data_IF_116471836997
#
_entry.id   IF_116471836997
#
_cell.length_a   1.000
_cell.length_b   1.000
_cell.length_c   1.000
_cell.angle_alpha   90.00
_cell.angle_beta   90.00
_cell.angle_gamma   90.00
#
_symmetry.space_group_name_H-M   'P 1'
#
loop_
_entity.id
_entity.type
_entity.pdbx_description
1 polymer ?
#
# COMPACT_ATOMS: atom_id res chain seq x y z
N UNK A 1 -1.60 -5.59 -0.28
CA UNK A 1 -1.78 -6.29 1.53
C UNK A 1 -1.07 -7.43 1.62
N UNK A 2 -0.15 -7.48 2.63
CA UNK A 2 0.78 -8.70 3.00
C UNK A 2 -0.04 -9.63 4.52
N UNK A 3 -1.15 -8.73 4.66
CA UNK A 3 -2.30 -9.72 5.59
C UNK A 3 -1.07 -9.66 7.07
N UNK A 4 -0.15 -9.14 7.41
CA UNK A 4 0.80 -9.16 8.64
C UNK A 4 1.28 -7.82 9.02
N UNK A 5 1.34 -7.19 10.01
CA UNK A 5 2.30 -6.04 10.82
C UNK A 5 3.45 -6.36 10.38
N UNK A 6 4.22 -5.54 9.80
CA UNK A 6 6.09 -5.92 10.21
C UNK A 6 6.63 -5.41 11.38
N UNK A 7 5.92 -5.05 12.24
CA UNK A 7 6.32 -4.08 13.42
C UNK A 7 5.67 -4.05 14.56
N UNK A 8 5.77 -3.98 15.97
CA UNK A 8 5.36 -4.19 16.97
C UNK A 8 3.74 -2.67 17.52
N UNK A 9 4.54 -1.67 16.40
CA UNK A 9 4.17 -0.32 16.49
C UNK A 9 2.92 -0.09 15.60
N UNK A 10 2.71 -1.30 14.47
CA UNK A 10 1.64 -1.94 13.32
C UNK A 10 0.51 -1.94 13.79
N UNK A 11 0.51 -2.44 15.52
CA UNK A 11 -0.84 -2.86 15.91
C UNK A 11 -0.96 -2.12 17.23
N UNK A 12 -2.44 -2.00 17.40
CA UNK A 12 -3.33 -1.46 18.53
C UNK A 12 -3.74 -2.64 18.90
N UNK A 13 -4.02 -3.16 20.15
CA UNK A 13 -2.63 -2.75 21.35
C UNK A 13 -1.89 -2.80 20.78
N UNK A 14 -0.39 -2.67 20.76
CA UNK A 14 0.89 -3.19 20.41
C UNK A 14 1.59 -4.79 20.72
N UNK A 15 1.41 -5.29 19.96
CA UNK A 15 1.69 -6.96 20.04
C UNK A 15 2.82 -6.79 19.53
N UNK A 16 3.81 -8.08 20.33
CA UNK A 16 5.18 -8.41 19.56
C UNK A 16 4.97 -9.57 18.62
N UNK A 17 5.67 -9.22 17.89
CA UNK A 17 6.00 -10.08 16.14
C UNK A 17 6.58 -11.38 16.22
N UNK A 18 5.29 -12.37 15.72
CA UNK A 18 5.55 -13.81 15.89
C UNK A 18 6.88 -13.99 14.95
N UNK A 19 7.27 -15.34 14.61
CA UNK A 19 8.37 -16.02 13.74
C UNK A 19 8.57 -15.81 12.75
N UNK A 20 7.35 -16.13 12.23
CA UNK A 20 7.04 -16.12 10.61
C UNK A 20 7.30 -14.20 10.07
N UNK A 21 6.73 -13.79 10.58
CA UNK A 21 6.90 -11.68 10.46
C UNK A 21 8.38 -11.57 10.65
N UNK A 22 9.08 -11.91 11.56
CA UNK A 22 10.36 -12.02 11.87
C UNK A 22 11.27 -12.91 10.50
N UNK A 23 10.88 -13.57 10.13
CA UNK A 23 11.24 -14.53 8.90
C UNK A 23 11.42 -13.76 7.82
N UNK A 24 10.22 -13.07 7.59
CA UNK A 24 9.73 -12.53 6.38
C UNK A 24 10.81 -10.88 6.59
N UNK A 25 10.87 -10.45 7.59
CA UNK A 25 11.84 -8.86 8.04
C UNK A 25 13.06 -9.54 7.30
N UNK A 26 13.80 -10.21 7.48
CA UNK A 26 15.30 -11.09 7.57
C UNK A 26 15.41 -11.01 5.49
N UNK A 27 13.71 -11.72 5.25
CA UNK A 27 14.25 -11.60 3.33
C UNK A 27 14.00 -10.28 3.07
N UNK A 28 13.26 -9.47 3.74
CA UNK A 28 13.14 -8.14 3.16
C UNK A 28 14.45 -7.68 3.37
N UNK A 29 15.35 -7.59 4.26
CA UNK A 29 16.62 -7.30 4.43
C UNK A 29 17.56 -7.65 4.01
N UNK A 30 17.54 -9.04 3.12
CA UNK A 30 18.07 -9.66 2.47
C UNK A 30 18.21 -9.34 1.18
N UNK A 31 16.96 -8.67 0.43
CA UNK A 31 16.51 -7.99 -0.87
C UNK A 31 17.01 -6.17 -0.88
N UNK A 32 17.48 -6.45 0.34
CA UNK A 32 17.67 -4.43 0.46
C UNK A 32 16.00 -3.50 0.37
N UNK A 33 15.56 -4.38 0.82
CA UNK A 33 13.85 -3.93 0.52
C UNK A 33 13.81 -3.31 2.35
N UNK A 34 12.85 -2.29 1.76
CA UNK A 34 12.66 -1.31 3.25
C UNK A 34 10.91 -1.16 3.67
N UNK A 35 10.54 -0.72 4.19
CA UNK A 35 8.63 -0.12 4.33
C UNK A 35 8.97 0.81 4.32
N UNK A 36 8.52 1.53 3.53
CA UNK A 36 8.83 3.11 2.80
C UNK A 36 8.16 4.19 3.80
N UNK A 37 6.71 3.35 4.54
CA UNK A 37 5.68 4.00 5.44
C UNK A 37 6.69 4.13 6.61
N UNK A 38 6.88 3.03 7.12
CA UNK A 38 8.00 3.10 8.65
C UNK A 38 9.02 3.94 8.35
N UNK A 39 9.79 3.97 7.34
CA UNK A 39 11.16 4.76 7.32
C UNK A 39 10.90 5.67 7.43
N UNK A 40 9.46 6.44 6.82
CA UNK A 40 9.27 7.99 6.88
C UNK A 40 8.85 8.41 8.00
N UNK A 41 7.77 7.61 8.51
CA UNK A 41 7.09 7.60 9.69
C UNK A 41 7.06 6.25 10.97
N UNK A 42 8.64 6.97 11.54
CA UNK A 42 9.20 6.09 12.76
C UNK A 42 8.27 5.50 13.62
N UNK A 43 7.57 6.76 14.26
CA UNK A 43 7.21 7.00 15.73
C UNK A 43 5.50 6.58 15.37
N UNK A 44 4.75 7.37 13.94
CA UNK A 44 3.06 7.05 13.60
C UNK A 44 2.36 6.09 14.06
N UNK A 45 1.53 6.27 14.76
CA UNK A 45 0.43 5.00 15.06
C UNK A 45 -0.82 5.44 14.18
N UNK A 46 -0.51 5.05 12.60
CA UNK A 46 -2.23 4.78 11.49
C UNK A 46 -1.60 4.08 11.42
N UNK A 47 -2.94 3.05 10.82
CA UNK A 47 -3.37 2.18 10.57
C UNK A 47 -4.21 1.70 8.77
N UNK A 48 -4.05 1.24 8.66
CA UNK A 48 -4.65 0.41 6.98
C UNK A 48 -6.25 -0.09 7.12
N UNK A 49 -6.06 -1.49 8.75
CA UNK A 49 -7.25 -1.87 8.78
C UNK A 49 -7.57 -1.76 10.02
N UNK A 50 -9.14 -1.83 10.43
CA UNK A 50 -9.92 -1.95 11.66
C UNK A 50 -10.46 -3.51 11.55
N UNK A 51 -10.35 -4.12 12.37
CA UNK A 51 -10.57 -5.49 13.24
C UNK A 51 -12.08 -5.62 13.56
N UNK A 52 -13.04 -5.57 12.95
CA UNK A 52 -14.16 -5.65 14.27
C UNK A 52 -14.83 -6.75 14.78
N UNK A 53 -14.13 -8.01 14.50
CA UNK A 53 -14.16 -9.09 15.88
C UNK A 53 -13.02 -8.83 17.09
N UNK A 54 -11.85 -8.37 16.43
CA UNK A 54 -11.27 -8.30 18.32
C UNK A 54 -10.98 -6.82 18.49
N UNK A 55 -11.49 -5.57 17.95
CA UNK A 55 -11.45 -4.61 17.88
C UNK A 55 -10.31 -4.05 18.70
N UNK A 56 -9.33 -4.21 17.08
CA UNK A 56 -7.93 -3.87 16.93
C UNK A 56 -8.11 -3.18 15.90
N UNK A 57 -6.46 -2.68 15.45
CA UNK A 57 -6.45 -1.52 14.43
C UNK A 57 -4.76 -2.30 14.07
N UNK A 58 -4.82 -2.44 12.81
CA UNK A 58 -3.27 -2.90 12.24
C UNK A 58 -3.14 -2.02 10.92
N UNK A 59 -1.57 -2.16 10.73
CA UNK A 59 -1.42 -1.55 9.43
C UNK A 59 -0.77 -2.93 8.73
N UNK A 60 -1.00 -3.40 7.88
CA UNK A 60 -1.19 -4.85 6.79
C UNK A 60 -0.81 -4.52 5.76
N UNK A 61 -1.17 -3.22 4.81
CA UNK A 61 -0.70 -2.64 3.55
C UNK A 61 0.73 -1.72 4.12
N UNK A 62 1.64 -2.44 3.01
CA UNK A 62 2.76 -1.98 2.93
C UNK A 62 3.17 -1.32 1.95
N UNK A 63 3.81 -0.32 1.75
CA UNK A 63 4.47 0.12 0.51
C UNK A 63 5.99 -0.49 0.55
N UNK A 64 6.65 -1.41 -0.19
CA UNK A 64 8.17 -1.92 0.14
C UNK A 64 8.44 -1.11 -1.31
N UNK A 65 10.10 -0.89 -0.82
CA UNK A 65 11.21 -0.18 -1.82
C UNK A 65 12.51 -0.68 -1.23
N UNK A 66 13.27 -0.40 -2.48
CA UNK A 66 14.73 -0.83 -2.12
C UNK A 66 15.41 0.67 -1.77
N UNK A 67 16.43 -0.02 -0.76
CA UNK A 67 17.38 0.86 0.26
C UNK A 67 17.91 2.02 -0.65
N UNK A 68 18.16 2.15 -1.91
CA UNK A 68 18.54 3.14 -2.94
C UNK A 68 18.13 3.79 -3.39
N UNK A 69 16.64 3.82 -3.43
CA UNK A 69 15.33 4.26 -3.76
C UNK A 69 14.95 5.34 -3.04
N UNK A 70 15.60 5.44 -1.26
CA UNK A 70 15.06 6.53 -0.11
C UNK A 70 14.67 8.12 -0.72
N UNK A 71 16.02 8.51 -1.61
CA UNK A 71 15.71 9.74 -2.42
C UNK A 71 14.79 10.07 -3.15
N UNK A 72 14.15 9.08 -4.15
CA UNK A 72 12.86 9.11 -4.32
C UNK A 72 11.28 9.15 -4.20
N UNK A 73 11.34 8.58 -2.31
CA UNK A 73 10.24 8.18 -1.75
C UNK A 73 10.14 9.94 -0.93
N UNK A 74 9.10 10.90 -1.39
CA UNK A 74 8.92 11.59 -1.21
C UNK A 74 7.41 11.74 -0.17
N UNK A 75 6.68 11.37 -0.60
CA UNK A 75 5.60 11.21 1.05
C UNK A 75 4.76 10.20 0.66
N UNK A 76 4.50 9.18 1.77
CA UNK A 76 3.28 8.20 1.55
C UNK A 76 2.22 8.78 2.87
N UNK A 77 1.28 8.58 2.76
CA UNK A 77 0.52 8.57 3.86
C UNK A 77 -1.04 7.16 3.58
N UNK A 78 -1.66 7.33 4.78
CA UNK A 78 -2.61 6.65 5.07
C UNK A 78 -3.82 7.32 4.79
N UNK A 79 -5.22 6.74 3.47
CA UNK A 79 -6.28 8.12 2.83
C UNK A 79 -7.50 6.87 3.72
N UNK A 80 -8.21 7.35 4.44
CA UNK A 80 -9.51 6.56 4.63
C UNK A 80 -10.39 5.91 3.38
N UNK A 81 -10.24 4.84 3.34
CA UNK A 81 -11.78 4.84 2.14
C UNK A 81 -13.03 4.01 2.86
N UNK A 82 -14.20 4.51 2.09
CA UNK A 82 -15.48 4.40 2.30
C UNK A 82 -16.07 3.09 1.80
N UNK A 83 -15.16 2.66 1.07
CA UNK A 83 -15.55 1.38 -0.04
C UNK A 83 -15.26 0.14 0.33
N UNK A 84 -13.92 0.18 1.19
CA UNK A 84 -13.12 -0.72 1.66
C UNK A 84 -12.97 -0.71 3.41
N UNK A 85 -13.16 -1.83 3.80
CA UNK A 85 -11.99 -2.48 5.03
C UNK A 85 -10.98 -1.67 5.36
N UNK A 86 -10.50 -1.42 4.06
CA UNK A 86 -8.92 -1.07 3.86
C UNK A 86 -8.90 0.26 3.74
N UNK A 87 -8.23 1.01 4.47
CA UNK A 87 -7.47 2.66 3.60
C UNK A 87 -6.56 2.34 2.74
N UNK A 88 -6.79 3.14 1.75
CA UNK A 88 -5.19 3.02 0.76
C UNK A 88 -4.00 3.55 1.17
N UNK A 89 -3.27 3.69 0.63
CA UNK A 89 -1.57 4.02 0.36
C UNK A 89 -1.50 4.97 -0.35
N UNK A 90 -1.12 5.87 -0.59
CA UNK A 90 -0.85 6.77 -1.49
C UNK A 90 0.83 7.03 -1.25
N UNK A 91 1.62 6.89 -2.37
CA UNK A 91 2.98 6.34 -2.35
C UNK A 91 2.96 7.73 -3.37
N UNK A 92 3.63 9.17 -2.90
CA UNK A 92 4.28 10.22 -3.66
C UNK A 92 5.96 9.81 -4.29
N UNK A 93 6.04 9.60 -5.05
CA UNK A 93 7.53 9.67 -6.03
C UNK A 93 8.36 10.61 -6.61
N UNK A 94 9.53 11.35 -6.27
CA UNK A 94 10.34 12.39 -6.66
C UNK A 94 10.77 11.33 -7.71
N UNK A 95 10.20 11.88 -9.28
CA UNK A 95 10.98 11.26 -10.03
C UNK A 95 11.84 12.86 -10.62
N UNK A 96 13.04 12.63 -10.84
CA UNK A 96 14.27 13.54 -11.04
C UNK A 96 14.05 13.81 -13.07
N UNK A 97 13.62 12.74 -13.59
CA UNK A 97 13.51 12.78 -15.13
C UNK A 97 11.72 12.41 -15.37
N UNK A 98 11.85 13.37 -16.44
CA UNK A 98 10.26 13.74 -16.86
C UNK A 98 10.38 12.61 -17.48
N UNK A 99 8.74 12.13 -17.06
CA UNK A 99 8.53 10.28 -17.92
C UNK A 99 7.83 10.64 -19.08
N UNK A 100 9.12 10.46 -19.79
CA UNK A 100 9.42 10.20 -21.00
C UNK A 100 7.96 9.34 -21.88
N UNK A 101 7.41 9.70 -23.01
CA UNK A 101 5.89 9.23 -23.31
C UNK A 101 6.36 7.77 -23.51
N UNK A 102 5.49 7.04 -22.36
CA UNK A 102 6.03 5.51 -22.12
C UNK A 102 4.99 5.05 -22.55
N UNK A 103 4.89 3.95 -23.47
CA UNK A 103 3.38 3.29 -24.33
C UNK A 103 3.08 2.81 -23.44
N UNK A 104 3.61 2.21 -22.47
CA UNK A 104 2.73 1.28 -21.47
C UNK A 104 2.48 1.62 -20.15
N UNK A 105 1.64 2.89 -20.38
CA UNK A 105 0.28 3.54 -19.41
C UNK A 105 -0.86 2.43 -20.05
N UNK A 106 -1.73 1.69 -19.17
CA UNK A 106 -2.54 1.41 -18.67
C UNK A 106 -3.62 1.99 -19.26
N UNK A 107 -4.17 2.61 -20.50
CA UNK A 107 -5.33 3.65 -20.88
C UNK A 107 -6.50 2.76 -21.55
N UNK A 108 -7.20 2.72 -20.93
CA UNK A 108 -8.90 2.38 -21.62
C UNK A 108 -8.95 2.72 -23.00
N UNK A 109 -9.09 1.96 -23.23
CA UNK A 109 -9.45 2.19 -24.94
C UNK A 109 -10.97 2.52 -25.08
N UNK A 110 -11.13 3.85 -25.16
CA UNK A 110 -11.90 4.66 -25.17
C UNK A 110 -13.61 3.81 -25.98
N UNK A 111 -12.93 3.62 -27.16
CA UNK A 111 -14.04 2.83 -28.01
C UNK A 111 -14.25 1.41 -27.61
N UNK A 112 -14.43 1.11 -26.05
CA UNK A 112 -15.37 0.01 -25.48
C UNK A 112 -16.75 0.37 -24.80
N UNK A 113 -16.15 1.61 -24.29
CA UNK A 113 -17.26 3.06 -23.79
C UNK A 113 -18.11 3.12 -25.25
N UNK A 114 -17.90 2.87 -26.14
CA UNK A 114 -19.48 3.55 -27.08
C UNK A 114 -20.05 1.95 -27.36
N UNK A 115 -19.51 0.55 -26.54
CA UNK A 115 -20.62 -0.52 -26.70
C UNK A 115 -21.35 0.00 -25.16
N UNK A 116 -22.87 -0.31 -25.68
CA UNK A 116 -23.87 -0.28 -24.66
C UNK A 116 -23.89 -1.77 -24.07
N UNK A 117 -23.48 -2.44 -24.40
CA UNK A 117 -23.41 -4.13 -23.20
C UNK A 117 -22.50 -3.65 -22.77
N UNK A 118 -21.56 -3.21 -22.92
CA UNK A 118 -20.09 -3.30 -21.87
C UNK A 118 -20.77 -2.04 -20.87
N UNK A 119 -21.27 -0.71 -21.42
CA UNK A 119 -21.95 0.57 -20.47
C UNK A 119 -22.60 -0.23 -19.40
N UNK A 120 -23.87 -1.16 -19.92
CA UNK A 120 -24.72 -1.75 -19.09
C UNK A 120 -23.99 -2.70 -17.86
N UNK A 121 -22.85 -3.55 -18.26
CA UNK A 121 -22.20 -4.74 -17.73
C UNK A 121 -21.56 -3.84 -16.35
N UNK A 122 -20.26 -2.47 -16.74
CA UNK A 122 -20.05 -1.65 -15.95
C UNK A 122 -21.34 -0.79 -15.11
N UNK A 123 -22.27 -0.84 -15.18
CA UNK A 123 -23.18 -0.20 -14.37
C UNK A 123 -23.78 -1.26 -13.63
N UNK A 124 -23.69 -2.74 -13.49
CA UNK A 124 -24.26 -3.58 -12.84
C UNK A 124 -22.97 -3.74 -11.87
N UNK A 125 -22.04 -3.33 -11.77
CA UNK A 125 -20.88 -3.54 -11.40
C UNK A 125 -20.56 -3.00 -10.31
N UNK A 126 -20.75 -1.15 -10.24
CA UNK A 126 -21.13 -0.22 -9.36
C UNK A 126 -22.07 0.57 -9.03
#
# INVERSE_FOLDING_TARGET
>A
DLNTPLSAIDTAPMQKIDKETRALNAILDELDLIDIYRTLHPRTKEYSFYSNAHGTFSRIDHALGHKTGLSQYQKIEIIPCIFSDHNALKLELNHKEKPGRNSNTWRLRTILLKNDSINQEIKKQI
#
